data_IF_385913285823
#
_entry.id   IF_385913285823
#
_cell.length_a   1.000
_cell.length_b   1.000
_cell.length_c   1.000
_cell.angle_alpha   90.00
_cell.angle_beta   90.00
_cell.angle_gamma   90.00
#
_symmetry.space_group_name_H-M   'P 1'
#
loop_
_entity.id
_entity.type
_entity.pdbx_description
1 polymer ?
#
# COMPACT_ATOMS: atom_id res chain seq x y z
N UNK A 1 -4.44 -8.34 35.21
CA UNK A 1 -4.92 -7.75 33.88
C UNK A 1 -5.31 -6.09 35.02
N UNK A 2 -4.59 -5.12 34.42
CA UNK A 2 -5.48 -3.51 35.41
C UNK A 2 -6.83 -3.45 34.11
N UNK A 3 -7.61 -3.20 34.38
CA UNK A 3 -9.00 -2.57 33.19
C UNK A 3 -8.02 -1.74 33.49
N UNK A 4 -7.94 -0.62 32.76
CA UNK A 4 -7.90 0.46 32.38
C UNK A 4 -8.62 1.99 32.62
N UNK A 5 -8.58 2.67 33.67
CA UNK A 5 -9.77 3.37 34.01
C UNK A 5 -10.32 4.30 32.96
N UNK A 6 -9.93 4.35 31.54
CA UNK A 6 -10.22 5.30 30.73
C UNK A 6 -10.94 4.34 29.56
N UNK A 7 -10.87 3.06 29.41
CA UNK A 7 -11.82 2.06 28.77
C UNK A 7 -13.03 1.98 29.31
N UNK A 8 -13.33 2.10 30.52
CA UNK A 8 -14.56 2.03 31.25
C UNK A 8 -15.23 2.91 31.65
N UNK A 9 -14.70 4.34 31.09
CA UNK A 9 -15.13 5.47 30.86
C UNK A 9 -15.38 5.49 29.39
N UNK A 10 -15.10 5.41 28.82
CA UNK A 10 -15.09 5.85 27.38
C UNK A 10 -16.49 4.65 27.23
N UNK A 11 -15.95 3.15 27.89
CA UNK A 11 -17.33 2.29 27.59
C UNK A 11 -18.55 2.90 28.21
N UNK A 12 -18.54 3.37 29.21
CA UNK A 12 -20.10 3.66 29.79
C UNK A 12 -20.53 5.04 29.03
N UNK A 13 -19.53 5.81 28.69
CA UNK A 13 -20.35 6.89 28.29
C UNK A 13 -20.80 7.41 26.48
N UNK A 14 -20.50 5.57 25.57
CA UNK A 14 -20.14 5.93 24.34
C UNK A 14 -21.52 6.62 23.60
N UNK A 15 -22.81 6.27 24.29
CA UNK A 15 -23.91 6.78 23.92
C UNK A 15 -24.37 8.18 23.91
N UNK A 16 -23.24 9.06 24.85
CA UNK A 16 -22.69 10.40 25.00
C UNK A 16 -21.94 10.96 23.69
N UNK A 17 -20.99 10.23 23.66
CA UNK A 17 -20.79 10.41 21.99
C UNK A 17 -21.40 10.58 20.77
N UNK A 18 -22.23 9.57 20.76
CA UNK A 18 -22.97 9.35 19.22
C UNK A 18 -24.05 10.18 19.65
N UNK A 19 -24.07 11.39 19.89
CA UNK A 19 -25.45 12.07 20.09
C UNK A 19 -25.46 12.65 18.49
N UNK A 20 -24.92 12.93 17.56
CA UNK A 20 -24.66 13.62 16.55
C UNK A 20 -24.65 12.83 15.35
N UNK A 21 -25.30 12.44 14.35
CA UNK A 21 -25.08 11.74 12.83
C UNK A 21 -25.52 13.79 12.10
N UNK A 22 -24.66 13.10 11.00
CA UNK A 22 -24.49 14.71 10.52
C UNK A 22 -25.95 14.51 9.32
N UNK A 23 -26.38 15.38 9.28
CA UNK A 23 -27.50 15.51 8.61
C UNK A 23 -27.31 15.06 7.01
N UNK A 24 -27.95 14.02 5.75
CA UNK A 24 -27.98 13.74 5.00
C UNK A 24 -27.50 14.47 4.05
N UNK A 25 -27.93 15.31 3.67
CA UNK A 25 -27.96 16.72 3.13
C UNK A 25 -26.57 17.16 3.09
N UNK A 26 -25.82 17.36 4.32
CA UNK A 26 -24.30 17.70 4.60
C UNK A 26 -23.45 16.86 3.83
N UNK A 27 -23.63 15.41 3.61
CA UNK A 27 -23.17 14.66 3.07
C UNK A 27 -23.25 14.71 1.44
N UNK A 28 -24.53 15.14 1.17
CA UNK A 28 -24.28 15.37 -0.61
C UNK A 28 -23.49 16.82 -0.51
N UNK A 29 -23.68 17.29 0.05
CA UNK A 29 -22.09 18.73 -0.38
C UNK A 29 -20.97 18.60 -0.32
N UNK A 30 -20.76 17.55 0.61
CA UNK A 30 -19.65 17.24 0.76
C UNK A 30 -18.93 16.42 -1.11
N UNK A 31 -19.77 15.31 -1.56
CA UNK A 31 -19.58 14.55 -2.62
C UNK A 31 -19.67 16.13 -4.39
N UNK A 32 -20.56 16.95 -3.67
CA UNK A 32 -20.35 17.64 -4.81
C UNK A 32 -19.12 18.99 -5.21
N UNK A 33 -18.64 18.79 -3.67
CA UNK A 33 -16.96 19.50 -4.02
C UNK A 33 -16.34 18.72 -3.99
N UNK A 34 -16.28 17.32 -4.31
CA UNK A 34 -15.06 17.11 -4.58
C UNK A 34 -14.29 16.92 -6.51
N UNK A 35 -13.32 17.39 -6.63
CA UNK A 35 -12.77 17.25 -7.87
C UNK A 35 -12.53 16.24 -8.95
N UNK A 36 -13.37 15.49 -9.35
CA UNK A 36 -13.49 14.41 -10.69
C UNK A 36 -12.70 15.15 -11.48
N UNK A 37 -11.51 14.93 -11.35
CA UNK A 37 -10.67 15.13 -12.62
C UNK A 37 -9.97 13.72 -13.19
N UNK A 38 -11.13 13.21 -14.05
CA UNK A 38 -10.83 11.66 -14.95
C UNK A 38 -9.99 12.35 -16.11
N UNK A 39 -8.71 12.68 -16.27
CA UNK A 39 -7.81 12.74 -16.98
C UNK A 39 -7.91 11.85 -17.74
N UNK A 40 -8.55 11.41 -19.08
CA UNK A 40 -8.21 10.47 -20.26
C UNK A 40 -6.92 10.42 -20.90
N UNK A 41 -6.38 10.10 -20.27
CA UNK A 41 -5.01 9.58 -20.76
C UNK A 41 -4.55 8.45 -21.83
N UNK A 42 -5.20 8.86 -23.19
CA UNK A 42 -4.80 8.29 -24.70
C UNK A 42 -3.59 7.22 -24.36
N UNK A 43 -3.65 5.92 -24.05
CA UNK A 43 -3.63 4.90 -24.18
C UNK A 43 -3.08 4.28 -25.76
N UNK A 44 -2.53 5.66 -26.22
CA UNK A 44 -1.93 4.63 -27.89
C UNK A 44 -0.54 5.31 -27.86
N UNK A 45 0.40 4.67 -28.78
CA UNK A 45 1.54 5.02 -29.49
C UNK A 45 2.73 4.85 -28.34
N UNK A 46 3.01 3.06 -28.69
CA UNK A 46 4.27 3.06 -29.68
C UNK A 46 4.61 1.24 -29.30
N UNK A 47 3.79 0.61 -29.98
CA UNK A 47 4.84 -0.79 -30.16
C UNK A 47 5.13 -0.90 -31.56
N UNK A 48 6.81 -0.19 -31.43
CA UNK A 48 7.56 -0.94 -32.74
C UNK A 48 9.23 -0.03 -32.30
N UNK A 49 9.64 -0.93 -31.56
CA UNK A 49 11.22 -1.00 -31.47
C UNK A 49 11.90 -1.49 -30.18
N UNK A 50 11.70 -2.78 -30.14
CA UNK A 50 12.45 -3.47 -29.26
C UNK A 50 13.63 -4.46 -29.68
N UNK A 51 13.80 -4.33 -31.00
CA UNK A 51 14.84 -4.81 -31.52
C UNK A 51 15.89 -4.28 -31.50
N UNK A 52 16.37 -3.41 -32.47
CA UNK A 52 17.28 -2.70 -32.00
C UNK A 52 17.82 -1.82 -30.96
N UNK A 53 17.07 -1.49 -30.03
CA UNK A 53 17.80 -1.59 -28.44
C UNK A 53 18.51 -2.49 -28.01
N UNK A 54 18.18 -3.67 -27.94
CA UNK A 54 18.74 -4.66 -27.20
C UNK A 54 20.45 -4.72 -27.57
N UNK A 55 20.31 -4.62 -29.16
CA UNK A 55 21.53 -4.87 -29.80
C UNK A 55 22.37 -3.26 -29.37
N UNK A 56 22.21 -1.86 -29.04
CA UNK A 56 23.37 -0.79 -28.52
C UNK A 56 23.18 -1.15 -27.06
N UNK A 57 22.22 -1.95 -26.22
CA UNK A 57 22.26 -1.88 -25.03
C UNK A 57 23.91 -2.86 -24.79
N UNK A 58 23.42 -4.41 -25.55
CA UNK A 58 24.50 -5.58 -25.27
C UNK A 58 26.03 -5.46 -25.43
N UNK A 59 25.93 -3.94 -27.15
CA UNK A 59 27.82 -3.56 -27.34
C UNK A 59 27.66 -2.46 -26.69
N UNK A 60 26.72 -1.62 -26.06
CA UNK A 60 27.23 -0.51 -24.84
C UNK A 60 27.52 -0.57 -23.44
N UNK A 61 26.93 -1.60 -23.11
CA UNK A 61 27.35 -2.52 -21.96
C UNK A 61 28.43 -2.93 -21.60
N UNK A 62 28.90 -3.70 -22.41
CA UNK A 62 30.20 -4.40 -22.88
C UNK A 62 31.64 -3.33 -22.63
N UNK A 63 31.37 -2.39 -23.70
CA UNK A 63 32.26 -1.30 -23.61
C UNK A 63 32.38 -0.59 -22.27
N UNK A 64 31.41 -0.08 -21.87
CA UNK A 64 31.01 0.57 -20.43
C UNK A 64 31.43 0.05 -18.87
N UNK A 65 30.91 -1.78 -19.09
CA UNK A 65 31.92 -2.98 -18.08
C UNK A 65 33.25 -2.71 -18.51
N UNK A 66 33.62 -2.55 -19.80
CA UNK A 66 35.33 -2.84 -19.71
C UNK A 66 35.89 -1.66 -19.08
N UNK A 67 35.56 -0.36 -19.30
CA UNK A 67 35.88 1.02 -19.10
C UNK A 67 35.26 1.25 -17.45
N UNK A 68 34.86 1.03 -16.76
CA UNK A 68 34.82 0.39 -15.36
C UNK A 68 35.46 -0.52 -14.19
N UNK A 69 36.06 -1.51 -15.44
CA UNK A 69 36.63 -2.69 -14.61
C UNK A 69 38.19 -1.90 -14.65
N UNK A 70 38.33 -0.94 -15.46
CA UNK A 70 40.26 -0.41 -15.81
C UNK A 70 40.58 0.53 -14.73
N UNK A 71 40.09 1.50 -14.31
CA UNK A 71 40.23 1.82 -12.97
C UNK A 71 39.97 1.56 -11.36
N UNK A 72 41.23 1.21 -11.12
CA UNK A 72 41.37 1.05 -9.48
C UNK A 72 40.36 2.00 -8.96
N UNK A 73 39.53 2.23 -7.84
CA UNK A 73 39.34 2.98 -7.49
C UNK A 73 38.09 2.09 -6.59
N UNK A 74 38.12 1.80 -5.08
CA UNK A 74 36.93 1.01 -4.67
C UNK A 74 35.63 1.91 -4.30
N UNK A 75 34.67 2.58 -5.36
CA UNK A 75 33.54 2.58 -4.87
C UNK A 75 33.00 1.82 -3.52
N UNK A 76 32.94 2.39 -2.24
CA UNK A 76 32.39 2.48 -1.00
C UNK A 76 30.66 2.64 -1.95
N UNK A 77 30.20 1.36 -1.96
CA UNK A 77 29.24 1.53 -1.57
C UNK A 77 28.62 2.53 -0.64
N UNK A 78 28.16 3.77 -0.44
CA UNK A 78 27.91 4.70 0.20
C UNK A 78 26.26 3.91 1.43
N UNK A 79 26.35 2.95 1.91
CA UNK A 79 25.62 2.57 2.59
C UNK A 79 24.95 3.06 3.59
N UNK A 80 24.06 4.18 2.98
CA UNK A 80 23.05 5.31 3.39
C UNK A 80 22.75 4.44 4.76
N UNK A 81 23.02 4.80 5.59
CA UNK A 81 22.39 4.35 7.10
C UNK A 81 21.25 4.66 7.71
N UNK A 82 20.02 2.95 6.48
CA UNK A 82 18.81 4.01 6.59
C UNK A 82 18.74 3.65 8.20
N UNK A 83 17.67 4.69 7.99
CA UNK A 83 17.10 5.43 9.17
C UNK A 83 16.45 3.93 10.20
N UNK A 84 16.71 3.84 10.97
CA UNK A 84 15.76 2.56 12.22
C UNK A 84 14.56 2.63 11.51
N UNK A 85 13.93 3.80 11.19
CA UNK A 85 12.22 3.17 11.08
C UNK A 85 12.34 3.15 9.92
N UNK A 86 12.92 3.69 9.12
CA UNK A 86 12.56 3.22 7.57
C UNK A 86 13.04 1.46 7.40
N UNK A 87 13.71 1.02 7.88
CA UNK A 87 14.41 -0.32 7.95
C UNK A 87 12.67 -1.52 8.95
N UNK A 88 12.43 -0.86 9.91
CA UNK A 88 11.57 -1.67 10.20
C UNK A 88 10.09 -1.64 8.98
N UNK A 89 9.92 -0.18 8.80
CA UNK A 89 8.80 -0.67 7.79
C UNK A 89 9.29 -1.30 6.44
N UNK A 90 10.33 -1.62 6.13
CA UNK A 90 10.57 -2.11 4.59
C UNK A 90 10.69 -3.85 5.33
N UNK A 91 10.76 -4.61 6.40
CA UNK A 91 10.75 -5.49 7.00
C UNK A 91 9.83 -5.66 7.66
N UNK A 92 8.70 -4.89 7.89
CA UNK A 92 6.99 -5.16 8.17
C UNK A 92 6.38 -5.42 6.76
N UNK A 93 6.55 -4.58 5.53
CA UNK A 93 5.89 -4.42 4.17
C UNK A 93 6.15 -6.10 3.73
N UNK A 94 7.35 -6.51 3.57
CA UNK A 94 7.85 -7.96 3.30
C UNK A 94 7.21 -8.71 3.89
N UNK A 95 6.82 -8.67 5.40
CA UNK A 95 6.19 -9.92 6.12
C UNK A 95 4.74 -9.88 5.40
N UNK A 96 4.11 -8.32 5.86
CA UNK A 96 2.72 -8.50 5.13
C UNK A 96 2.64 -8.43 3.94
N UNK A 97 3.38 -8.54 2.89
CA UNK A 97 3.12 -8.44 1.74
C UNK A 97 2.63 -10.35 1.38
N UNK A 98 3.88 -11.14 2.01
CA UNK A 98 3.95 -12.26 2.12
C UNK A 98 2.83 -13.02 2.61
N UNK A 99 2.14 -12.62 3.48
CA UNK A 99 1.17 -13.24 4.46
C UNK A 99 0.01 -12.87 3.93
N UNK A 100 -0.18 -12.08 3.01
CA UNK A 100 -1.35 -10.92 2.24
C UNK A 100 -1.79 -11.92 1.50
N UNK A 101 -0.25 -12.14 0.61
CA UNK A 101 -0.37 -13.03 -1.04
C UNK A 101 -0.76 -14.47 -1.11
N UNK A 102 -0.08 -14.68 0.32
CA UNK A 102 -0.55 -16.70 0.56
C UNK A 102 -2.07 -16.93 0.88
N UNK A 103 -2.66 -15.65 1.31
CA UNK A 103 -4.08 -15.95 2.06
C UNK A 103 -5.03 -15.25 0.75
N UNK A 104 -4.88 -14.51 0.21
CA UNK A 104 -5.36 -14.09 -0.95
C UNK A 104 -5.44 -15.20 -2.13
N UNK A 105 -4.40 -15.78 -2.52
CA UNK A 105 -4.40 -17.01 -3.30
C UNK A 105 -5.53 -17.99 -2.68
N UNK A 106 -5.71 -18.10 -1.71
CA UNK A 106 -6.81 -19.29 -0.97
C UNK A 106 -8.01 -18.65 -1.36
N UNK A 107 -8.23 -17.40 -0.99
CA UNK A 107 -9.55 -17.01 -0.97
C UNK A 107 -9.85 -16.77 -2.39
N UNK A 108 -9.03 -16.39 -3.25
CA UNK A 108 -9.16 -16.44 -4.74
C UNK A 108 -9.63 -18.14 -5.44
N UNK A 109 -9.39 -18.98 -4.72
CA UNK A 109 -10.26 -20.25 -5.51
C UNK A 109 -11.48 -20.26 -5.30
N UNK A 110 -12.72 -19.51 -4.16
CA UNK A 110 -13.45 -19.45 -3.93
C UNK A 110 -14.43 -17.97 -4.77
N UNK A 111 -13.75 -17.61 -5.37
CA UNK A 111 -14.42 -16.48 -6.89
C UNK A 111 -14.91 -17.01 -7.51
N UNK A 112 -15.22 -18.30 -8.03
CA UNK A 112 -16.05 -18.88 -8.70
C UNK A 112 -17.29 -19.22 -8.58
N UNK A 113 -17.63 -19.52 -6.66
CA UNK A 113 -18.34 -20.13 -6.07
C UNK A 113 -19.30 -18.96 -5.72
N UNK A 114 -18.04 -17.02 -5.34
CA UNK A 114 -18.92 -16.31 -4.71
C UNK A 114 -18.19 -15.42 -5.66
N UNK A 115 -19.14 -15.09 -6.56
CA UNK A 115 -18.66 -13.13 -7.71
C UNK A 115 -18.57 -12.61 -6.58
N UNK A 116 -19.24 -11.96 -5.62
CA UNK A 116 -19.72 -11.13 -4.85
C UNK A 116 -18.63 -10.67 -4.25
N UNK A 117 -18.39 -11.93 -3.24
CA UNK A 117 -16.99 -12.03 -2.72
C UNK A 117 -15.59 -11.61 -3.59
N UNK A 118 -15.43 -11.46 -4.59
CA UNK A 118 -14.34 -10.97 -5.27
C UNK A 118 -14.78 -9.68 -5.41
N UNK A 119 -15.67 -9.08 -5.29
CA UNK A 119 -15.50 -7.91 -5.53
C UNK A 119 -15.77 -7.07 -4.21
N UNK A 120 -15.88 -7.33 -3.39
CA UNK A 120 -16.25 -6.87 -1.74
C UNK A 120 -14.45 -7.05 -1.70
N UNK A 121 -13.82 -8.08 -2.07
CA UNK A 121 -12.35 -8.22 -1.58
C UNK A 121 -11.83 -7.58 -1.97
N UNK A 122 -11.89 -7.27 -3.36
CA UNK A 122 -10.77 -6.69 -4.34
C UNK A 122 -10.84 -5.38 -4.11
N UNK A 123 -12.14 -4.55 -3.79
CA UNK A 123 -12.60 -3.43 -3.66
C UNK A 123 -12.11 -3.10 -2.10
N UNK A 124 -12.41 -3.51 -1.36
CA UNK A 124 -11.23 -3.11 -0.14
C UNK A 124 -9.71 -3.29 -0.23
N UNK A 125 -9.67 -4.00 -0.62
CA UNK A 125 -8.03 -3.91 -1.19
C UNK A 125 -7.41 -3.31 -1.81
N UNK A 126 -8.47 -2.92 -2.91
CA UNK A 126 -8.15 -1.54 -3.31
C UNK A 126 -7.85 -0.22 -2.67
N UNK A 127 -9.10 -0.07 -1.70
CA UNK A 127 -8.76 0.96 -1.03
C UNK A 127 -7.90 0.68 -0.23
N UNK A 128 -7.58 0.02 0.70
CA UNK A 128 -6.54 -0.20 1.46
C UNK A 128 -5.19 0.46 0.69
N UNK A 129 -4.76 -0.25 -0.67
CA UNK A 129 -3.42 -0.08 -1.64
C UNK A 129 -3.71 1.97 -1.95
N UNK A 130 -4.92 2.25 -1.93
CA UNK A 130 -5.01 3.93 -2.25
C UNK A 130 -4.62 4.71 -1.37
N UNK A 131 -4.96 4.56 0.38
CA UNK A 131 -4.50 4.32 1.42
C UNK A 131 -3.33 4.96 1.29
N UNK A 132 -2.49 3.73 1.45
CA UNK A 132 -0.91 3.46 1.07
C UNK A 132 -0.30 4.28 0.50
N UNK A 133 -1.08 4.37 -0.87
CA UNK A 133 -0.03 5.40 -1.61
C UNK A 133 0.06 6.66 -1.42
N UNK A 134 -0.82 7.41 -0.79
CA UNK A 134 -0.94 8.67 0.05
C UNK A 134 0.05 8.94 1.28
N UNK A 135 0.18 7.62 1.95
CA UNK A 135 1.35 8.01 3.03
C UNK A 135 2.62 7.58 2.70
N UNK A 136 2.77 7.09 1.56
CA UNK A 136 3.80 6.98 0.88
C UNK A 136 4.60 8.66 0.18
N UNK A 137 3.41 9.62 -0.24
CA UNK A 137 3.44 10.60 -0.70
C UNK A 137 3.83 11.67 0.57
N UNK A 138 3.35 10.89 1.75
CA UNK A 138 3.34 11.88 2.60
C UNK A 138 4.86 11.88 3.67
N UNK A 139 5.26 9.91 3.13
CA UNK A 139 6.37 10.01 3.68
C UNK A 139 8.00 10.89 3.14
N UNK A 140 7.45 11.35 1.65
CA UNK A 140 8.46 11.62 0.61
C UNK A 140 8.47 13.12 1.10
N UNK A 141 7.43 13.62 1.52
CA UNK A 141 7.43 15.21 1.55
C UNK A 141 7.56 15.67 3.08
N UNK A 142 8.44 14.34 3.77
CA UNK A 142 9.95 14.71 5.17
C UNK A 142 8.59 15.41 6.10
N UNK A 143 7.20 14.79 6.22
CA UNK A 143 6.25 15.20 7.27
C UNK A 143 6.12 14.40 8.19
N UNK A 144 7.04 14.29 9.29
CA UNK A 144 6.86 13.21 10.66
C UNK A 144 6.78 11.86 10.00
N UNK A 145 8.38 11.47 10.07
CA UNK A 145 8.47 10.11 9.33
C UNK A 145 8.04 8.87 10.52
N UNK A 146 8.57 9.11 11.13
CA UNK A 146 7.50 8.38 12.28
C UNK A 146 6.63 8.01 12.26
N UNK A 147 5.35 8.85 12.50
CA UNK A 147 3.80 9.00 12.66
C UNK A 147 3.87 7.59 11.25
N UNK A 148 4.13 8.74 10.06
CA UNK A 148 3.23 7.96 8.65
C UNK A 148 3.98 6.73 8.66
N UNK A 149 5.02 6.35 8.86
CA UNK A 149 5.82 5.26 8.88
C UNK A 149 4.53 4.26 9.79
N UNK A 150 4.41 4.16 10.88
CA UNK A 150 3.39 3.93 11.94
C UNK A 150 2.38 3.52 10.73
N UNK A 151 1.77 4.39 10.45
CA UNK A 151 0.62 4.60 9.88
C UNK A 151 0.57 3.55 8.11
N UNK A 152 2.00 3.64 8.03
CA UNK A 152 2.27 2.62 6.75
C UNK A 152 1.85 1.53 6.99
N UNK A 153 3.15 0.87 8.55
CA UNK A 153 2.60 -0.52 9.17
C UNK A 153 1.73 -0.77 9.75
N UNK A 154 0.78 -0.05 9.72
CA UNK A 154 -0.73 -0.54 10.54
C UNK A 154 -1.98 -0.57 9.33
N UNK A 155 -1.52 0.53 8.07
CA UNK A 155 -2.23 -0.25 7.03
C UNK A 155 -2.03 -1.40 6.13
N UNK A 156 -0.94 -2.03 6.32
CA UNK A 156 -0.33 -2.97 5.61
C UNK A 156 -1.34 -4.41 6.87
N UNK A 157 -1.19 -4.20 8.18
CA UNK A 157 -2.24 -5.01 9.32
C UNK A 157 -3.22 -5.16 8.97
N UNK A 158 -4.07 -3.95 8.66
CA UNK A 158 -5.53 -4.19 8.30
C UNK A 158 -5.61 -4.83 6.81
N UNK A 159 -4.35 -4.71 5.34
CA UNK A 159 -4.25 -5.70 4.82
C UNK A 159 -4.62 -7.01 4.91
N UNK A 160 -3.87 -7.50 6.08
CA UNK A 160 -3.55 -9.12 6.56
C UNK A 160 -4.99 -9.34 7.61
N UNK A 161 -5.38 -8.49 7.86
CA UNK A 161 -6.76 -8.36 8.78
C UNK A 161 -7.91 -8.97 8.28
N UNK A 162 -8.59 -8.29 6.90
CA UNK A 162 -9.22 -8.20 6.08
C UNK A 162 -8.93 -9.47 5.54
N UNK A 163 -8.22 -10.39 5.08
CA UNK A 163 -7.71 -11.57 4.37
C UNK A 163 -7.77 -12.27 4.93
N UNK A 164 -7.55 -12.60 6.38
CA UNK A 164 -7.60 -13.43 7.41
C UNK A 164 -9.38 -13.12 8.16
N UNK A 165 -10.08 -12.22 8.13
CA UNK A 165 -11.37 -12.09 8.33
C UNK A 165 -12.38 -12.62 7.43
N UNK A 166 -11.99 -12.66 6.30
CA UNK A 166 -12.42 -12.90 4.77
C UNK A 166 -12.30 -14.95 4.91
N UNK A 167 -11.04 -15.26 5.08
CA UNK A 167 -11.02 -16.72 4.61
C UNK A 167 -11.51 -17.35 6.55
N UNK A 168 -11.93 -16.89 7.32
CA UNK A 168 -12.47 -17.16 8.66
C UNK A 168 -14.29 -17.20 8.46
N UNK A 169 -14.68 -16.50 7.68
CA UNK A 169 -16.03 -16.33 6.82
C UNK A 169 -16.23 -17.07 5.77
N UNK A 170 -15.57 -17.45 4.67
CA UNK A 170 -15.18 -18.23 3.27
C UNK A 170 -15.51 -19.65 3.57
N UNK A 171 -16.65 -20.59 3.11
CA UNK A 171 -16.32 -21.90 3.39
C UNK A 171 -16.29 -21.85 1.38
N UNK A 172 -15.43 -22.80 1.11
CA UNK A 172 -15.17 -23.38 0.11
C UNK A 172 -15.07 -24.95 0.26
#
# INVERSE_FOLDING_TARGET
MKNDRLEDFVRTHRDEFDLHDPSPEMWAEINRKLPVTVSKRSVFVRWASVAAIFAVVILGSTVLIRSLRSDGGGTVVAQEEADPEVKELLEAEAYYAQQVNGKLEEIRKCYALNPELQVEVEDDLTELEQMYDVLKEDLAENVSNKAVIEAMIENNRFRLKLVNDVLEQVNC
#
